data_IF_676706159525
#
_entry.id   IF_676706159525
#
_cell.length_a   1.000
_cell.length_b   1.000
_cell.length_c   1.000
_cell.angle_alpha   90.00
_cell.angle_beta   90.00
_cell.angle_gamma   90.00
#
_symmetry.space_group_name_H-M   'P 1'
#
loop_
_entity.id
_entity.type
_entity.pdbx_description
1 polymer ?
#
# COMPACT_ATOMS: atom_id res chain seq x y z
N UNK A 1 23.06 2.84 5.37
CA UNK A 1 24.16 3.21 4.77
C UNK A 1 24.06 4.16 3.60
N UNK A 2 23.18 4.61 2.76
CA UNK A 2 22.76 5.62 2.10
C UNK A 2 22.62 6.88 2.87
N UNK A 3 21.17 6.86 3.47
CA UNK A 3 21.22 7.96 4.27
C UNK A 3 22.12 8.67 4.77
N UNK A 4 23.34 7.78 5.70
CA UNK A 4 24.11 8.30 6.30
C UNK A 4 24.97 9.09 5.21
N UNK A 5 25.22 8.41 4.09
CA UNK A 5 26.07 8.71 2.76
C UNK A 5 25.47 10.50 2.37
N UNK A 6 24.14 10.51 2.31
CA UNK A 6 24.05 11.42 2.04
C UNK A 6 23.79 12.54 3.49
N UNK A 7 24.22 12.86 4.15
CA UNK A 7 24.50 13.57 5.39
C UNK A 7 23.47 13.41 6.88
N UNK A 8 22.55 12.13 6.39
CA UNK A 8 21.91 12.39 7.94
C UNK A 8 22.77 11.76 9.07
N UNK A 9 22.53 12.65 10.12
CA UNK A 9 23.39 12.51 11.30
C UNK A 9 23.01 10.97 12.08
N UNK A 10 21.77 10.41 11.67
CA UNK A 10 21.47 9.10 12.45
C UNK A 10 20.39 8.45 10.95
N UNK A 11 20.32 7.34 10.93
CA UNK A 11 19.56 6.80 9.95
C UNK A 11 19.32 5.49 11.02
N UNK A 12 17.86 5.04 11.17
CA UNK A 12 16.97 4.09 11.60
C UNK A 12 16.28 3.52 10.55
N UNK A 13 15.91 2.00 10.95
CA UNK A 13 15.38 1.02 10.43
C UNK A 13 14.46 0.28 11.13
N UNK A 14 13.12 0.40 10.80
CA UNK A 14 12.01 -0.54 12.07
C UNK A 14 11.28 -1.12 11.44
N UNK A 15 11.76 -2.42 11.48
CA UNK A 15 11.01 -3.66 11.22
C UNK A 15 9.33 -3.48 11.56
N UNK A 16 8.57 -3.23 10.82
CA UNK A 16 6.98 -2.68 11.56
C UNK A 16 6.15 -3.75 10.71
N UNK A 17 6.35 -4.80 9.86
CA UNK A 17 5.43 -5.67 9.13
C UNK A 17 4.70 -6.75 9.98
N UNK A 18 4.86 -6.95 11.23
CA UNK A 18 4.07 -7.59 12.33
C UNK A 18 2.79 -6.46 13.36
N UNK A 19 3.43 -5.17 13.15
CA UNK A 19 2.90 -3.81 13.43
C UNK A 19 1.45 -3.77 12.43
N UNK A 20 2.00 -3.65 11.15
CA UNK A 20 1.30 -3.54 9.73
C UNK A 20 0.47 -4.53 9.52
N UNK A 21 0.44 -5.73 9.62
CA UNK A 21 -0.13 -7.24 9.31
C UNK A 21 -1.63 -7.06 10.15
N UNK A 22 -1.13 -6.80 11.96
CA UNK A 22 -2.08 -6.95 13.15
C UNK A 22 -2.88 -5.59 12.71
N UNK A 23 -2.54 -4.61 12.98
CA UNK A 23 -3.05 -3.18 13.19
C UNK A 23 -3.75 -2.59 12.22
N UNK A 24 -3.22 -2.79 10.84
CA UNK A 24 -3.93 -2.25 9.61
C UNK A 24 -4.69 -2.92 8.38
N UNK A 25 -3.72 -4.17 8.33
CA UNK A 25 -4.02 -4.97 6.72
C UNK A 25 -5.05 -5.85 7.48
N UNK A 26 -5.08 -6.98 9.23
CA UNK A 26 -6.03 -7.46 9.70
C UNK A 26 -7.84 -6.35 9.55
N UNK A 27 -7.67 -5.36 10.33
CA UNK A 27 -8.86 -4.75 10.37
C UNK A 27 -9.06 -4.23 9.40
N UNK A 28 -8.70 -4.35 8.03
CA UNK A 28 -9.46 -4.11 6.70
C UNK A 28 -9.70 -5.25 6.39
N UNK A 29 -9.57 -5.86 6.18
CA UNK A 29 -9.68 -7.09 5.56
C UNK A 29 -11.06 -7.37 6.62
N UNK A 30 -10.93 -8.03 7.79
CA UNK A 30 -12.17 -7.90 8.83
C UNK A 30 -13.49 -7.24 8.44
N UNK A 31 -13.48 -5.60 7.89
CA UNK A 31 -14.43 -5.08 7.64
C UNK A 31 -14.88 -4.94 5.94
N UNK A 32 -14.01 -5.84 5.68
CA UNK A 32 -14.24 -6.06 4.00
C UNK A 32 -13.43 -4.57 2.97
N UNK A 33 -12.81 -3.84 3.67
CA UNK A 33 -12.14 -2.68 2.60
C UNK A 33 -12.09 -2.78 1.99
N UNK A 34 -12.76 -2.59 0.74
CA UNK A 34 -11.63 -2.21 -0.62
C UNK A 34 -12.79 -0.82 -1.09
N UNK A 35 -11.49 0.23 -1.58
CA UNK A 35 -11.67 1.27 -2.21
C UNK A 35 -12.32 1.13 -3.58
N UNK A 36 -13.34 2.03 -4.08
CA UNK A 36 -14.32 1.97 -5.11
C UNK A 36 -14.60 0.55 -5.55
N UNK A 37 -15.03 -0.63 -4.89
CA UNK A 37 -15.38 -1.93 -5.03
C UNK A 37 -13.97 -2.95 -5.91
N UNK A 38 -12.83 -2.04 -5.86
CA UNK A 38 -11.37 -2.94 -6.84
C UNK A 38 -10.24 -2.59 -5.68
N UNK A 39 -10.02 -1.74 -5.11
CA UNK A 39 -8.71 -1.30 -4.36
C UNK A 39 -8.59 -1.58 -3.30
N UNK A 40 -7.65 -2.75 -2.71
CA UNK A 40 -7.41 -3.49 -1.01
C UNK A 40 -6.84 -2.38 -0.30
N UNK A 41 -6.84 -1.05 -0.85
CA UNK A 41 -5.74 -0.38 -0.07
C UNK A 41 -4.48 0.01 0.42
N UNK A 42 -3.98 -0.97 0.00
CA UNK A 42 -2.47 -1.48 0.49
C UNK A 42 -1.53 -0.60 0.65
N UNK A 43 -1.06 0.72 -0.53
CA UNK A 43 -0.53 2.00 -0.21
C UNK A 43 -1.45 2.34 1.10
N UNK A 44 -2.71 2.82 1.06
CA UNK A 44 -3.41 3.77 2.20
C UNK A 44 -2.88 3.28 3.84
N UNK A 45 -3.22 2.38 3.47
CA UNK A 45 -2.84 1.32 4.89
C UNK A 45 -1.68 1.30 5.58
N UNK A 46 -0.75 1.42 4.76
CA UNK A 46 0.55 2.09 5.41
C UNK A 46 1.23 3.15 5.72
N UNK A 47 0.58 3.89 5.16
CA UNK A 47 0.68 5.73 5.84
C UNK A 47 0.78 5.92 6.92
N UNK A 48 -0.34 5.64 7.68
CA UNK A 48 -0.84 6.06 9.25
C UNK A 48 0.40 5.42 10.04
N UNK A 49 0.60 4.26 9.97
CA UNK A 49 1.82 3.55 10.93
C UNK A 49 3.02 4.13 10.25
N UNK A 50 3.50 4.66 8.73
CA UNK A 50 4.49 5.36 8.84
C UNK A 50 4.91 6.97 9.70
N UNK A 51 3.47 7.49 9.28
CA UNK A 51 3.54 8.83 10.30
C UNK A 51 3.33 8.73 11.39
N UNK A 52 2.75 7.67 12.48
CA UNK A 52 3.18 7.23 14.13
C UNK A 52 4.45 7.04 14.02
N UNK A 53 5.17 5.92 12.87
CA UNK A 53 6.96 5.79 13.68
C UNK A 53 7.63 7.36 14.02
N UNK A 54 7.30 7.99 12.39
CA UNK A 54 7.68 9.23 11.85
C UNK A 54 7.86 10.14 13.31
N UNK A 55 6.29 10.21 13.84
CA UNK A 55 5.90 10.84 14.81
C UNK A 55 6.96 10.69 16.30
N UNK A 56 6.99 9.44 16.35
CA UNK A 56 7.48 8.30 18.05
C UNK A 56 8.89 8.77 17.86
N UNK A 57 9.59 8.75 16.51
CA UNK A 57 10.68 8.96 16.31
C UNK A 57 11.32 10.31 16.57
N UNK A 58 10.39 11.00 16.08
CA UNK A 58 10.83 12.78 16.32
C UNK A 58 10.71 12.81 18.10
N UNK A 59 9.71 12.45 18.53
CA UNK A 59 9.56 12.73 19.84
C UNK A 59 11.19 12.43 20.75
N UNK A 60 11.59 10.58 20.77
CA UNK A 60 12.12 9.95 20.92
C UNK A 60 13.54 10.95 20.42
N UNK A 61 13.94 11.53 19.76
CA UNK A 61 14.80 12.42 19.16
C UNK A 61 14.95 13.82 19.54
N UNK A 62 13.89 14.75 20.35
CA UNK A 62 13.42 15.57 20.56
C UNK A 62 13.59 17.03 19.42
N UNK A 63 13.15 16.25 17.92
CA UNK A 63 13.09 17.12 16.48
C UNK A 63 11.76 17.91 17.02
N UNK A 64 12.17 19.44 16.29
CA UNK A 64 10.86 20.25 16.03
C UNK A 64 9.98 20.26 15.00
N UNK A 65 10.31 19.55 14.14
CA UNK A 65 10.00 19.07 12.35
C UNK A 65 9.83 17.73 12.20
N UNK A 66 9.26 17.68 11.09
CA UNK A 66 9.10 16.30 10.44
C UNK A 66 9.20 16.11 8.93
N UNK A 67 9.75 15.50 8.28
CA UNK A 67 9.42 16.01 6.82
C UNK A 67 9.15 14.32 6.16
N UNK A 68 8.73 14.26 4.68
CA UNK A 68 8.25 13.67 4.01
C UNK A 68 8.21 13.70 2.72
N UNK A 69 8.18 12.94 1.68
CA UNK A 69 8.61 13.34 -0.31
C UNK A 69 7.40 13.01 -1.24
N UNK A 70 5.98 13.47 -0.27
CA UNK A 70 4.88 13.11 -1.38
C UNK A 70 4.73 14.37 -1.93
N UNK A 71 4.18 14.25 -2.96
CA UNK A 71 3.90 15.35 -3.97
C UNK A 71 2.62 15.72 -3.85
N UNK A 72 2.22 17.12 -4.01
CA UNK A 72 0.97 17.93 -4.36
C UNK A 72 0.07 17.48 -5.12
N UNK A 73 0.06 16.32 -5.95
CA UNK A 73 -1.18 15.68 -6.22
C UNK A 73 -1.84 14.39 -5.71
N UNK A 74 -0.66 13.58 -4.85
CA UNK A 74 -1.35 12.40 -4.65
C UNK A 74 -2.48 12.54 -3.03
N UNK A 75 -2.56 11.23 -2.63
CA UNK A 75 -3.68 10.91 -1.62
C UNK A 75 -2.24 11.35 -0.09
N UNK A 76 -1.23 11.17 -0.76
CA UNK A 76 -0.37 10.19 0.50
C UNK A 76 0.51 11.77 1.29
N UNK A 77 0.16 12.74 0.41
CA UNK A 77 0.75 13.78 1.65
C UNK A 77 -0.77 14.52 2.75
N UNK A 78 -1.68 14.18 2.16
CA UNK A 78 -3.33 14.36 3.64
C UNK A 78 -2.93 13.23 4.33
N UNK A 79 -2.39 11.78 4.15
CA UNK A 79 -2.43 10.69 4.79
C UNK A 79 -1.65 11.56 6.21
N UNK A 80 -0.13 11.55 5.12
CA UNK A 80 0.79 11.98 6.37
C UNK A 80 0.56 12.80 7.26
N UNK A 81 0.09 14.25 6.46
CA UNK A 81 -0.25 15.35 7.03
C UNK A 81 -1.49 15.30 8.35
N UNK A 82 -2.20 14.49 7.88
CA UNK A 82 -3.34 13.78 8.81
C UNK A 82 -2.61 13.33 9.79
N UNK A 83 -2.37 12.36 9.30
CA UNK A 83 -1.66 11.27 10.92
C UNK A 83 -0.73 12.22 11.91
N UNK A 84 0.68 12.96 11.20
CA UNK A 84 1.13 13.23 11.72
C UNK A 84 0.54 14.35 12.82
N UNK A 85 -0.28 15.72 12.06
CA UNK A 85 -1.15 16.65 12.91
C UNK A 85 -2.37 15.56 13.63
N UNK A 86 -2.72 14.56 13.68
CA UNK A 86 -3.68 13.88 14.46
C UNK A 86 -2.50 13.50 16.52
N UNK A 87 -1.29 12.98 15.73
CA UNK A 87 -0.48 12.35 16.66
C UNK A 87 0.19 13.37 17.30
N UNK A 88 0.88 14.55 17.20
CA UNK A 88 1.93 15.92 17.24
C UNK A 88 1.25 16.58 16.68
N UNK A 89 0.49 17.69 16.84
CA UNK A 89 0.20 18.70 15.87
C UNK A 89 1.16 20.25 16.69
N UNK A 90 1.95 19.79 17.63
CA UNK A 90 3.14 20.60 18.02
C UNK A 90 4.12 20.46 16.86
N UNK A 91 4.44 19.53 16.03
CA UNK A 91 5.48 19.52 14.83
C UNK A 91 4.91 20.01 13.85
N UNK A 92 6.34 20.93 13.79
CA UNK A 92 6.42 21.39 11.91
C UNK A 92 6.17 20.35 10.81
N UNK A 93 5.26 20.59 9.90
CA UNK A 93 5.87 19.60 8.69
C UNK A 93 6.17 20.18 7.80
N UNK A 94 7.37 19.30 6.92
CA UNK A 94 8.29 20.23 5.93
C UNK A 94 7.65 19.00 4.38
N UNK A 95 7.34 19.54 3.43
CA UNK A 95 7.12 18.58 2.50
C UNK A 95 8.20 19.01 1.05
N UNK A 96 9.32 18.96 1.55
CA UNK A 96 10.18 19.56 -0.05
C UNK A 96 9.52 19.07 -1.19
N UNK A 97 8.82 18.05 -1.94
CA UNK A 97 8.42 17.96 -3.05
C UNK A 97 7.20 18.71 -3.09
N UNK A 98 6.48 19.28 -2.25
CA UNK A 98 5.49 19.87 -2.53
C UNK A 98 5.98 21.18 -2.81
N UNK A 99 6.70 22.31 -2.25
CA UNK A 99 7.41 23.04 -1.17
C UNK A 99 8.61 23.41 -2.87
N UNK A 100 9.47 22.75 -3.12
CA UNK A 100 11.03 23.43 -3.55
C UNK A 100 10.51 23.82 -5.26
N UNK A 101 9.40 23.13 -5.97
CA UNK A 101 8.89 23.64 -7.35
C UNK A 101 10.35 22.63 -8.11
N UNK A 102 11.13 21.71 -7.79
CA UNK A 102 11.81 21.31 -8.99
C UNK A 102 11.41 20.09 -9.53
N UNK A 103 12.25 20.47 -10.93
CA UNK A 103 11.84 18.79 -11.73
C UNK A 103 13.06 18.08 -11.47
N UNK A 104 12.71 16.73 -12.00
CA UNK A 104 13.84 15.69 -11.48
C UNK A 104 15.09 16.06 -12.33
N UNK A 105 15.07 16.73 -13.15
CA UNK A 105 16.59 17.11 -13.79
C UNK A 105 16.99 18.07 -12.73
N UNK A 106 16.85 18.98 -12.47
CA UNK A 106 16.91 20.15 -10.94
C UNK A 106 17.22 19.15 -9.95
N UNK A 107 16.55 18.27 -9.45
CA UNK A 107 17.34 17.48 -8.15
C UNK A 107 18.31 16.53 -8.43
N UNK A 108 18.53 15.99 -10.06
CA UNK A 108 19.91 15.34 -10.13
C UNK A 108 21.04 16.08 -10.32
N UNK A 109 20.36 17.45 -10.87
CA UNK A 109 22.04 18.17 -10.75
C UNK A 109 22.44 18.94 -9.52
N UNK A 110 21.47 19.35 -8.48
CA UNK A 110 21.35 19.25 -7.44
C UNK A 110 22.22 18.28 -6.83
N UNK A 111 22.40 17.07 -6.76
CA UNK A 111 22.40 15.79 -5.98
C UNK A 111 24.07 16.14 -6.72
N UNK A 112 24.59 16.11 -7.71
CA UNK A 112 25.64 16.37 -8.33
C UNK A 112 26.34 17.62 -8.02
N UNK A 113 25.32 18.58 -7.78
CA UNK A 113 26.53 19.94 -7.04
C UNK A 113 26.78 19.30 -5.65
N UNK A 114 26.18 18.18 -5.05
CA UNK A 114 26.08 18.53 -3.73
C UNK A 114 26.77 17.08 -3.11
N UNK A 115 27.36 16.46 -4.26
CA UNK A 115 28.29 14.69 -4.27
C UNK A 115 27.10 13.93 -3.77
N UNK A 116 26.06 14.09 -3.46
CA UNK A 116 25.33 13.07 -2.83
C UNK A 116 25.00 11.91 -3.80
N UNK A 117 25.38 10.66 -3.34
CA UNK A 117 25.46 9.51 -4.44
C UNK A 117 24.12 8.69 -4.81
N UNK A 118 23.72 9.89 -6.07
CA UNK A 118 22.58 8.78 -6.73
C UNK A 118 22.78 7.75 -7.45
N UNK A 119 21.87 6.61 -7.61
CA UNK A 119 22.03 5.23 -8.56
C UNK A 119 22.02 5.87 -10.03
N UNK A 120 22.90 5.55 -11.02
CA UNK A 120 22.83 5.97 -11.96
C UNK A 120 21.96 4.84 -13.05
N UNK A 121 20.92 4.69 -13.21
CA UNK A 121 20.29 3.70 -13.44
C UNK A 121 18.69 4.07 -14.34
N UNK A 122 18.64 3.88 -15.58
CA UNK A 122 17.79 4.33 -16.40
C UNK A 122 16.46 4.04 -15.32
N UNK A 123 15.61 5.30 -15.67
CA UNK A 123 14.79 5.13 -14.77
C UNK A 123 13.40 4.15 -15.22
N UNK A 124 12.68 3.16 -14.63
CA UNK A 124 11.61 2.41 -14.88
C UNK A 124 10.66 3.38 -15.35
N UNK A 125 10.07 3.59 -16.39
CA UNK A 125 8.90 4.45 -16.82
C UNK A 125 7.95 4.75 -15.98
N UNK A 126 7.56 3.66 -14.82
CA UNK A 126 6.57 3.50 -13.96
C UNK A 126 7.34 4.09 -12.51
N UNK A 127 5.97 4.63 -11.82
CA UNK A 127 5.90 4.83 -10.35
C UNK A 127 5.34 3.31 -9.65
N UNK A 128 6.62 3.42 -9.11
CA UNK A 128 6.02 1.93 -8.06
C UNK A 128 6.14 2.20 -6.43
N UNK A 129 5.19 1.64 -5.94
CA UNK A 129 4.91 1.22 -4.43
C UNK A 129 4.59 0.19 -4.07
N UNK A 130 5.28 -0.71 -3.01
CA UNK A 130 4.72 -1.77 -2.60
C UNK A 130 5.30 -1.93 -1.24
N UNK A 131 4.32 -2.90 -0.51
CA UNK A 131 4.47 -3.82 0.38
C UNK A 131 3.99 -4.93 0.64
N UNK A 132 3.71 -5.75 2.33
CA UNK A 132 3.39 -6.92 1.74
C UNK A 132 2.64 -7.66 1.52
N UNK A 133 1.18 -6.18 1.50
CA UNK A 133 -0.47 -6.42 1.45
C UNK A 133 -0.23 -5.97 -0.20
N UNK A 134 0.53 -5.51 -1.28
CA UNK A 134 0.21 -5.10 -2.55
C UNK A 134 1.27 -4.26 -3.03
N UNK A 135 1.28 -3.80 -4.30
CA UNK A 135 1.96 -3.35 -5.13
C UNK A 135 0.99 -2.35 -6.01
N UNK A 136 1.14 -0.95 -5.83
CA UNK A 136 0.63 -0.06 -6.89
C UNK A 136 1.80 0.55 -8.07
N UNK A 137 1.47 0.96 -9.57
CA UNK A 137 1.85 1.46 -10.17
C UNK A 137 0.86 2.22 -11.02
N UNK A 138 1.94 3.09 -11.27
CA UNK A 138 1.48 4.49 -12.14
C UNK A 138 2.41 4.92 -12.86
N UNK A 139 1.95 6.45 -13.88
CA UNK A 139 2.59 7.09 -14.81
C UNK A 139 3.37 6.40 -15.78
N UNK A 140 3.99 6.97 -16.50
CA UNK A 140 4.40 6.45 -17.80
C UNK A 140 3.11 6.63 -18.76
N UNK A 141 2.94 5.07 -19.72
CA UNK A 141 2.28 5.01 -21.03
C UNK A 141 0.87 4.14 -19.97
N UNK A 142 0.45 4.13 -18.77
CA UNK A 142 -0.61 3.40 -17.93
C UNK A 142 -1.17 4.99 -17.64
N UNK A 143 -1.12 6.20 -17.68
CA UNK A 143 -1.29 7.34 -17.91
C UNK A 143 -2.76 7.68 -19.04
N UNK A 144 -2.87 6.78 -19.91
CA UNK A 144 -3.45 6.61 -21.19
C UNK A 144 -4.36 5.30 -20.52
N UNK A 145 -6.03 5.46 -20.31
CA UNK A 145 -6.67 4.50 -20.15
C UNK A 145 -7.53 3.79 -21.06
N UNK A 146 -6.55 4.05 -22.35
CA UNK A 146 -7.18 3.37 -23.62
C UNK A 146 -5.52 1.92 -23.92
N UNK A 147 -4.92 2.72 -23.69
CA UNK A 147 -3.19 1.75 -23.28
C UNK A 147 -3.17 0.36 -22.41
N UNK A 148 -3.42 -0.65 -22.83
CA UNK A 148 -3.35 -1.58 -22.22
C UNK A 148 -2.24 -1.53 -21.37
N UNK A 149 -2.04 -2.41 -20.15
CA UNK A 149 -0.63 -2.57 -19.46
C UNK A 149 -0.28 -3.06 -19.69
N UNK A 150 1.19 -2.97 -20.22
CA UNK A 150 2.04 -3.52 -20.79
C UNK A 150 2.32 -4.91 -19.85
N UNK A 151 3.27 -5.65 -19.65
CA UNK A 151 3.24 -7.07 -19.13
C UNK A 151 4.76 -6.80 -18.34
N UNK A 152 5.49 -5.79 -18.57
CA UNK A 152 6.66 -5.41 -17.90
C UNK A 152 6.23 -4.28 -16.78
N UNK A 153 4.87 -4.00 -16.68
CA UNK A 153 4.60 -3.46 -15.03
C UNK A 153 3.99 -4.05 -14.36
N UNK A 154 3.90 -5.55 -14.59
CA UNK A 154 3.80 -6.59 -13.64
C UNK A 154 4.59 -7.61 -12.96
N UNK A 155 5.00 -7.78 -11.51
CA UNK A 155 6.06 -8.65 -11.17
C UNK A 155 5.56 -9.70 -10.11
N UNK A 156 4.65 -9.42 -9.53
CA UNK A 156 4.35 -10.50 -8.42
C UNK A 156 2.91 -11.45 -9.07
N UNK A 157 1.91 -10.85 -10.53
CA UNK A 157 1.53 -11.76 -10.53
C UNK A 157 1.81 -12.54 -12.40
N UNK A 158 2.07 -13.16 -12.52
CA UNK A 158 2.15 -14.12 -14.01
C UNK A 158 0.87 -13.44 -14.88
N UNK A 159 1.68 -13.39 -15.93
CA UNK A 159 0.16 -13.59 -17.31
C UNK A 159 -1.13 -14.55 -17.35
N UNK A 160 -2.04 -14.13 -17.19
CA UNK A 160 -3.14 -15.38 -17.05
C UNK A 160 -2.84 -16.26 -17.96
N UNK A 161 -2.65 -15.64 -19.55
CA UNK A 161 -1.43 -16.96 -20.31
C UNK A 161 -0.25 -17.53 -20.09
N UNK A 162 0.34 -17.18 -19.03
CA UNK A 162 1.18 -17.69 -18.78
C UNK A 162 1.17 -18.43 -17.84
N UNK A 163 0.37 -18.58 -16.64
CA UNK A 163 -0.52 -19.39 -15.78
C UNK A 163 -0.48 -20.58 -15.72
N UNK A 164 -0.19 -21.68 -14.58
CA UNK A 164 -0.72 -22.28 -14.60
C UNK A 164 -1.70 -23.40 -15.14
N UNK A 165 -1.95 -24.16 -16.26
CA UNK A 165 -3.14 -24.93 -16.89
C UNK A 165 -3.87 -25.14 -15.22
N UNK A 166 -3.08 -25.92 -14.90
CA UNK A 166 -3.95 -27.25 -13.36
C UNK A 166 -4.18 -25.60 -12.56
N UNK A 167 -5.43 -25.78 -11.95
CA UNK A 167 -5.98 -24.78 -10.95
C UNK A 167 -5.48 -25.60 -9.51
N UNK A 168 -5.03 -24.63 -8.58
CA UNK A 168 -4.14 -24.74 -7.38
C UNK A 168 -5.60 -24.79 -6.30
N UNK A 169 -5.65 -25.80 -5.64
CA UNK A 169 -7.15 -25.41 -4.26
C UNK A 169 -5.74 -25.19 -3.06
N UNK A 170 -6.46 -23.82 -2.48
CA UNK A 170 -6.00 -23.48 -0.92
C UNK A 170 -7.07 -23.35 -0.36
N UNK A 171 -6.73 -24.08 1.07
CA UNK A 171 -8.07 -24.22 2.35
C UNK A 171 -7.42 -23.02 3.56
N UNK A 172 -8.02 -21.84 3.17
CA UNK A 172 -7.83 -20.60 4.29
C UNK A 172 -8.55 -21.19 5.96
N UNK A 173 -7.91 -21.02 6.97
CA UNK A 173 -8.49 -21.27 7.88
C UNK A 173 -8.73 -19.78 8.71
N UNK A 174 -9.76 -19.51 9.51
CA UNK A 174 -10.09 -18.26 10.27
C UNK A 174 -11.04 -18.52 11.54
N UNK A 175 -10.05 -17.32 12.28
CA UNK A 175 -10.49 -16.92 13.81
C UNK A 175 -11.01 -15.71 13.88
N UNK A 176 -12.48 -15.76 14.10
CA UNK A 176 -12.81 -14.03 14.63
C UNK A 176 -12.61 -13.70 13.41
N UNK A 177 -12.49 -14.02 12.38
CA UNK A 177 -12.55 -13.18 10.79
C UNK A 177 -10.72 -12.52 10.80
N UNK A 178 -9.76 -13.06 11.60
CA UNK A 178 -8.59 -13.63 11.37
C UNK A 178 -8.40 -14.42 10.38
N UNK A 179 -7.26 -14.82 9.56
CA UNK A 179 -6.64 -15.89 8.60
C UNK A 179 -5.80 -16.27 9.70
N UNK A 180 -5.61 -17.71 9.94
CA UNK A 180 -4.72 -18.26 11.00
C UNK A 180 -3.49 -19.67 10.43
N UNK A 181 -4.27 -19.76 9.34
CA UNK A 181 -3.49 -21.03 8.92
C UNK A 181 -4.05 -21.43 6.99
N UNK A 182 -3.05 -21.60 6.57
CA UNK A 182 -3.27 -22.37 5.10
C UNK A 182 -3.31 -23.88 5.29
N UNK A 183 -4.04 -24.70 4.01
CA UNK A 183 -4.10 -26.09 4.17
C UNK A 183 -4.13 -26.61 5.28
N UNK A 184 -4.41 -26.42 6.46
CA UNK A 184 -4.45 -26.83 7.54
C UNK A 184 -2.92 -26.77 9.01
N UNK A 185 -2.06 -25.81 8.14
CA UNK A 185 -1.00 -24.92 8.66
C UNK A 185 -0.71 -24.19 9.50
N UNK A 186 -1.02 -23.59 10.71
CA UNK A 186 -0.58 -22.46 11.27
C UNK A 186 0.40 -21.71 11.05
N UNK A 187 -0.17 -20.31 10.35
CA UNK A 187 1.01 -19.72 10.25
C UNK A 187 1.27 -18.10 10.62
N UNK A 188 2.11 -17.65 11.19
CA UNK A 188 1.73 -16.29 11.43
C UNK A 188 1.31 -15.29 9.67
N UNK A 189 0.70 -13.62 10.59
CA UNK A 189 -0.10 -13.34 9.33
C UNK A 189 1.56 -13.03 8.18
N UNK A 190 2.45 -12.43 8.20
CA UNK A 190 3.51 -12.13 7.28
C UNK A 190 3.57 -13.63 6.48
N UNK A 191 3.79 -14.62 7.36
CA UNK A 191 4.07 -16.04 6.53
C UNK A 191 3.41 -16.70 5.80
N UNK A 192 2.05 -16.20 6.08
CA UNK A 192 0.56 -16.30 5.84
C UNK A 192 0.25 -15.14 4.26
N UNK A 193 0.13 -13.82 4.21
CA UNK A 193 0.18 -13.35 3.49
C UNK A 193 1.19 -13.30 1.95
N UNK A 194 2.67 -13.95 2.79
CA UNK A 194 3.74 -13.96 1.55
C UNK A 194 3.44 -15.49 0.99
N UNK A 195 2.94 -17.14 1.73
CA UNK A 195 2.49 -17.86 0.50
C UNK A 195 1.35 -17.28 -0.22
N UNK A 196 0.39 -16.66 0.18
CA UNK A 196 -0.64 -16.52 -0.55
C UNK A 196 -0.72 -15.80 -1.82
N UNK A 197 0.56 -14.68 -1.88
CA UNK A 197 0.96 -13.90 -2.84
C UNK A 197 1.71 -14.79 -3.89
N UNK A 198 2.07 -16.12 -3.12
CA UNK A 198 3.15 -16.77 -4.42
C UNK A 198 2.43 -17.78 -5.04
N UNK A 199 1.39 -18.06 -4.05
CA UNK A 199 0.56 -19.35 -4.80
C UNK A 199 -0.52 -18.44 -5.85
N UNK A 200 -1.23 -17.14 -5.17
CA UNK A 200 -2.30 -16.40 -6.04
C UNK A 200 -1.36 -15.76 -7.26
N UNK A 201 -0.73 -15.13 -7.00
CA UNK A 201 -0.02 -14.74 -8.11
C UNK A 201 0.30 -15.64 -9.07
N UNK A 202 1.73 -16.61 -8.71
CA UNK A 202 1.75 -17.76 -10.01
C UNK A 202 0.57 -18.20 -10.83
N UNK A 203 -1.12 -18.18 -10.09
CA UNK A 203 -1.95 -18.13 -10.64
C UNK A 203 -2.53 -16.79 -11.28
N UNK A 204 -2.30 -15.86 -11.30
CA UNK A 204 -2.41 -14.06 -11.89
C UNK A 204 -3.11 -13.96 -11.65
N UNK A 205 -3.57 -14.39 -9.93
CA UNK A 205 -5.11 -13.38 -9.57
C UNK A 205 -4.13 -12.32 -9.03
N UNK A 206 -5.18 -11.13 -8.57
CA UNK A 206 -4.86 -10.10 -8.33
C UNK A 206 -4.31 -8.69 -8.90
N UNK A 207 -4.20 -8.95 -10.65
CA UNK A 207 -4.15 -8.06 -11.33
C UNK A 207 -5.27 -6.78 -11.38
N UNK A 208 -5.29 -5.86 -10.76
CA UNK A 208 -6.37 -4.99 -11.06
C UNK A 208 -6.05 -3.61 -11.70
N UNK A 209 -6.87 -2.72 -12.89
CA UNK A 209 -6.59 -1.64 -13.14
C UNK A 209 -7.82 -1.12 -13.19
N UNK A 210 -7.47 0.11 -12.43
CA UNK A 210 -8.90 1.28 -11.80
C UNK A 210 -8.62 2.32 -11.71
N UNK A 211 -9.98 3.00 -12.63
CA UNK A 211 -10.01 4.70 -12.89
C UNK A 211 -9.97 5.00 -11.39
N UNK A 212 -9.54 5.67 -10.31
CA UNK A 212 -9.71 5.48 -9.11
C UNK A 212 -10.17 7.27 -8.84
N UNK A 213 -10.85 7.83 -7.79
CA UNK A 213 -11.57 9.28 -7.76
C UNK A 213 -10.35 9.59 -6.11
N UNK A 214 -9.15 10.34 -6.26
CA UNK A 214 -8.65 10.94 -5.35
C UNK A 214 -8.98 12.26 -4.72
N UNK A 215 -8.65 11.70 -3.28
CA UNK A 215 -9.22 12.68 -2.80
C UNK A 215 -8.92 14.22 -2.95
N UNK A 216 -7.82 14.53 -3.76
CA UNK A 216 -8.05 16.07 -4.35
C UNK A 216 -8.61 16.38 -5.32
N UNK A 217 -9.34 15.74 -5.58
CA UNK A 217 -10.44 15.94 -6.41
C UNK A 217 -10.56 15.85 -8.26
N UNK A 218 -9.56 14.47 -8.54
CA UNK A 218 -9.33 14.33 -9.59
C UNK A 218 -9.40 12.76 -10.02
N UNK A 219 -9.57 12.44 -10.99
CA UNK A 219 -9.31 11.23 -11.70
C UNK A 219 -8.12 10.60 -11.75
N UNK A 220 -7.19 9.11 -11.35
CA UNK A 220 -6.17 8.94 -11.80
C UNK A 220 -6.42 7.57 -12.20
N UNK A 221 -5.51 6.83 -13.26
CA UNK A 221 -5.94 4.97 -13.89
C UNK A 221 -4.36 5.05 -12.76
N UNK A 222 -4.58 3.49 -12.15
CA UNK A 222 -3.67 3.28 -11.27
C UNK A 222 -3.83 1.64 -11.37
N UNK A 223 -2.57 0.48 -11.77
CA UNK A 223 -3.00 -0.58 -11.62
C UNK A 223 -2.02 -1.57 -10.32
N UNK A 224 -2.65 -2.19 -9.49
CA UNK A 224 -2.56 -2.83 -8.83
C UNK A 224 -1.65 -4.30 -8.48
N UNK A 225 -1.15 -5.01 -7.83
CA UNK A 225 -0.78 -6.77 -8.01
C UNK A 225 -1.37 -6.51 -6.11
N UNK A 226 -2.32 -7.78 -6.08
CA UNK A 226 -2.76 -7.61 -4.57
C UNK A 226 -3.12 -8.99 -4.16
N UNK A 227 -2.83 -9.98 -4.60
CA UNK A 227 -2.68 -11.48 -5.04
C UNK A 227 -3.32 -12.17 -3.68
N UNK A 228 -3.09 -11.96 -2.80
CA UNK A 228 -3.28 -12.65 -1.17
C UNK A 228 -4.40 -11.86 -0.83
N UNK A 229 -4.43 -10.19 -1.23
CA UNK A 229 -5.47 -9.41 -0.40
C UNK A 229 -7.31 -10.10 -1.32
N UNK A 230 -6.76 -10.03 -2.31
CA UNK A 230 -7.97 -10.98 -2.94
C UNK A 230 -8.16 -11.97 -2.69
N UNK A 231 -7.62 -13.18 -2.75
CA UNK A 231 -8.00 -14.56 -2.33
C UNK A 231 -9.03 -14.05 -0.85
N UNK A 232 -8.17 -13.31 0.42
CA UNK A 232 -9.01 -12.61 1.53
C UNK A 232 -9.25 -12.60 1.96
N UNK A 233 -9.80 -11.29 0.93
CA UNK A 233 -11.08 -10.79 0.76
C UNK A 233 -12.14 -11.82 0.44
N UNK A 234 -12.37 -12.49 -1.17
CA UNK A 234 -13.13 -13.49 -1.03
C UNK A 234 -13.35 -14.61 -0.37
N UNK A 235 -12.29 -15.01 0.38
CA UNK A 235 -12.48 -16.36 1.55
C UNK A 235 -13.41 -15.63 2.66
N UNK A 236 -13.11 -14.03 3.42
CA UNK A 236 -13.53 -13.96 4.33
C UNK A 236 -15.14 -13.58 3.94
N UNK A 237 -15.10 -12.75 2.92
CA UNK A 237 -16.65 -12.86 2.23
C UNK A 237 -17.84 -14.12 2.15
N UNK A 238 -16.81 -15.10 1.57
CA UNK A 238 -17.61 -16.37 2.20
C UNK A 238 -17.84 -17.28 3.30
N UNK A 239 -17.12 -16.81 4.72
CA UNK A 239 -17.01 -17.21 6.02
C UNK A 239 -17.97 -16.25 6.40
N UNK A 240 -18.74 -15.22 5.96
CA UNK A 240 -19.88 -14.18 6.45
C UNK A 240 -20.68 -14.79 6.11
N UNK A 241 -21.51 -15.20 5.06
CA UNK A 241 -22.56 -15.28 4.38
C UNK A 241 -22.55 -16.40 4.88
N UNK A 242 -21.78 -17.43 5.77
CA UNK A 242 -22.42 -18.79 6.64
C UNK A 242 -22.54 -18.43 8.24
N UNK A 243 -21.70 -17.17 8.22
CA UNK A 243 -21.68 -17.02 9.96
C UNK A 243 -22.32 -15.64 10.52
N UNK A 244 -23.21 -15.13 9.16
CA UNK A 244 -23.71 -13.53 9.99
C UNK A 244 -24.90 -13.59 9.45
N UNK A 245 -25.61 -12.98 10.09
CA UNK A 245 -27.40 -12.80 9.83
C UNK A 245 -27.22 -12.16 8.70
N UNK A 246 -28.30 -11.95 7.94
CA UNK A 246 -28.81 -11.49 6.74
C UNK A 246 -28.86 -9.72 6.95
N UNK A 247 -29.52 -9.51 7.86
CA UNK A 247 -29.38 -7.80 8.05
C UNK A 247 -27.78 -7.16 8.73
N UNK A 248 -26.84 -8.29 9.26
CA UNK A 248 -25.78 -8.10 9.64
C UNK A 248 -24.81 -7.68 8.74
N UNK A 249 -24.91 -8.61 7.86
CA UNK A 249 -24.02 -8.51 6.54
C UNK A 249 -24.88 -7.52 5.52
N UNK A 250 -25.53 -6.87 5.71
CA UNK A 250 -26.83 -5.91 4.70
C UNK A 250 -26.25 -4.62 5.32
N UNK A 251 -25.99 -4.51 6.93
CA UNK A 251 -25.76 -3.48 7.31
C UNK A 251 -24.42 -3.05 7.15
N UNK A 252 -23.05 -3.99 7.54
CA UNK A 252 -21.83 -4.43 7.48
C UNK A 252 -21.24 -3.95 6.15
N UNK A 253 -21.93 -4.14 4.69
CA UNK A 253 -21.38 -3.73 3.78
C UNK A 253 -21.74 -2.79 3.25
N UNK A 254 -22.22 -1.97 4.37
CA UNK A 254 -22.49 0.14 3.89
C UNK A 254 -21.39 0.20 4.71
N UNK A 255 -21.35 -0.27 5.93
CA UNK A 255 -19.78 0.01 7.03
C UNK A 255 -18.16 -0.08 6.24
N UNK A 256 -18.39 -1.23 5.53
CA UNK A 256 -16.95 -1.61 4.77
C UNK A 256 -17.00 -0.14 3.32
N UNK A 257 -17.59 0.70 3.16
CA UNK A 257 -17.97 1.51 1.89
C UNK A 257 -17.17 2.28 2.41
N UNK A 258 -17.73 2.91 3.69
CA UNK A 258 -17.64 4.06 4.77
C UNK A 258 -15.90 4.02 4.97
N UNK A 259 -15.75 2.91 6.28
CA UNK A 259 -14.68 2.58 5.98
C UNK A 259 -13.09 2.28 5.29
N UNK A 260 -13.28 1.85 4.26
CA UNK A 260 -12.44 2.47 3.28
C UNK A 260 -12.63 3.63 2.61
N UNK A 261 -13.33 4.48 2.52
CA UNK A 261 -13.44 5.99 2.51
C UNK A 261 -12.70 6.53 3.38
N UNK A 262 -12.53 6.44 4.86
CA UNK A 262 -11.88 6.53 5.67
C UNK A 262 -10.63 6.62 5.62
N UNK A 263 -10.16 5.37 4.98
CA UNK A 263 -9.21 4.79 5.23
C UNK A 263 -8.07 5.81 4.20
N UNK A 264 -8.66 5.41 2.75
CA UNK A 264 -8.16 6.38 1.86
C UNK A 264 -8.32 7.51 1.87
N UNK A 265 -8.83 8.30 2.40
CA UNK A 265 -8.95 9.67 2.92
C UNK A 265 -8.04 10.32 3.38
N UNK A 266 -6.93 9.11 4.36
CA UNK A 266 -6.06 9.53 5.78
C UNK A 266 -7.16 10.14 7.04
#
# INVERSE_FOLDING_TARGET
>A
QKALSAGAVKALVKDAKELFVNYFVFPALQADAVYEGQYPLATALARPLMAKLLVDTAVEEGASAVAHGCTGKGNDQVRFDVGVNALAPELKIIAPAREWGMTRQQTIDYAQRHDIPIPITAASPYSIDENLWGRSIECGVLEDPWTEPPEDAFTWTRSPNNAPEKPAYVEIGFEKGIPVSVDGQGLDGISLIQRLNALAGKHGVGRIDLIENRLVGIKSREIYEAPAAVVLLQAHLALEAMTLAKDQLRFKQKVAVEYADLIYNG
#
